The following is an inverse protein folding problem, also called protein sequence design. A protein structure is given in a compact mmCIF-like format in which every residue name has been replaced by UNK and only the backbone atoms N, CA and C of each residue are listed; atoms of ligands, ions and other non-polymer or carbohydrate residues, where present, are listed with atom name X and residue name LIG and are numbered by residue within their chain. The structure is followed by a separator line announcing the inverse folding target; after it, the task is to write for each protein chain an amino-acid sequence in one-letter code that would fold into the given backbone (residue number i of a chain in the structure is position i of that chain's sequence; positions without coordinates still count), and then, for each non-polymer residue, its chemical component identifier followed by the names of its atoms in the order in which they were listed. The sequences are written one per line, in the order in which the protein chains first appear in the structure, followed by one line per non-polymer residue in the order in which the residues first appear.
data_IF_234095416853
#
_entry.id   IF_234095416853
#
_cell.length_a   1.000
_cell.length_b   1.000
_cell.length_c   1.000
_cell.angle_alpha   90.00
_cell.angle_beta   90.00
_cell.angle_gamma   90.00
#
_symmetry.space_group_name_H-M   'P 1'
#
loop_
_entity.id
_entity.type
_entity.pdbx_description
1 polymer ?
#
# COMPACT_ATOMS: atom_id res chain seq x y z
N UNK A 1 -16.61 -17.03 -9.76
CA UNK A 1 -15.37 -16.45 -9.90
C UNK A 1 -15.42 -14.56 -9.55
N UNK A 2 -14.60 -13.91 -8.92
CA UNK A 2 -15.13 -12.50 -7.89
C UNK A 2 -15.19 -11.90 -9.36
N UNK A 3 -15.49 -10.96 -9.13
CA UNK A 3 -16.18 -9.51 -10.37
C UNK A 3 -15.39 -8.39 -9.35
N UNK A 4 -13.59 -8.84 -8.99
CA UNK A 4 -12.75 -8.06 -8.83
C UNK A 4 -11.61 -7.99 -9.35
N UNK A 5 -11.55 -8.95 -10.44
CA UNK A 5 -10.09 -9.66 -11.29
C UNK A 5 -10.67 -8.98 -12.47
N UNK A 6 -10.58 -7.50 -13.27
CA UNK A 6 -11.06 -7.38 -14.44
C UNK A 6 -9.12 -6.85 -15.23
N UNK A 7 -8.99 -8.33 -15.19
CA UNK A 7 -7.35 -8.45 -15.72
C UNK A 7 -7.51 -7.86 -17.15
N UNK A 8 -8.09 -7.94 -17.76
CA UNK A 8 -8.16 -7.15 -19.15
C UNK A 8 -8.26 -5.84 -18.66
N UNK A 9 -8.93 -5.02 -17.73
CA UNK A 9 -9.19 -3.71 -17.68
C UNK A 9 -7.66 -2.82 -16.96
N UNK A 10 -7.15 -4.16 -16.06
CA UNK A 10 -5.63 -4.07 -15.46
C UNK A 10 -4.48 -3.89 -17.05
N UNK A 11 -4.22 -4.92 -17.82
CA UNK A 11 -3.84 -5.24 -18.99
C UNK A 11 -3.82 -3.97 -19.59
N UNK A 12 -4.97 -3.07 -19.56
CA UNK A 12 -5.64 -2.15 -20.41
C UNK A 12 -4.98 -0.88 -20.21
N UNK A 13 -5.16 -0.56 -18.80
CA UNK A 13 -4.12 0.39 -18.13
C UNK A 13 -2.86 0.72 -18.06
N UNK A 14 -2.37 -0.84 -17.34
CA UNK A 14 -0.86 -1.10 -17.03
C UNK A 14 0.13 -1.10 -18.66
N UNK A 15 0.03 -1.41 -19.62
CA UNK A 15 0.07 -1.89 -21.00
C UNK A 15 0.61 -0.66 -21.31
N UNK A 16 -0.29 0.76 -21.46
CA UNK A 16 0.57 1.78 -22.55
C UNK A 16 1.76 2.43 -21.22
N UNK A 17 1.94 2.32 -19.57
CA UNK A 17 2.76 2.78 -19.03
C UNK A 17 4.58 2.23 -19.69
N UNK A 18 4.20 1.39 -19.88
CA UNK A 18 5.60 0.75 -20.69
C UNK A 18 6.09 1.52 -21.85
N UNK A 19 5.39 2.51 -22.64
CA UNK A 19 5.63 3.40 -23.50
C UNK A 19 5.90 4.94 -23.36
N UNK A 20 7.17 5.02 -23.12
CA UNK A 20 7.39 6.21 -22.60
C UNK A 20 6.95 7.47 -22.73
N UNK A 21 6.91 7.99 -24.08
CA UNK A 21 5.45 8.79 -24.40
C UNK A 21 4.64 9.04 -23.64
N UNK A 22 4.00 7.86 -23.45
CA UNK A 22 2.60 7.68 -22.58
C UNK A 22 2.34 8.36 -20.89
N UNK A 23 4.20 7.64 -20.57
CA UNK A 23 4.22 8.58 -19.13
C UNK A 23 4.12 9.87 -19.31
N UNK A 24 5.45 10.02 -20.26
CA UNK A 24 5.81 11.71 -20.47
C UNK A 24 4.06 12.74 -20.80
N UNK A 25 3.53 11.92 -21.30
CA UNK A 25 2.55 13.06 -21.38
C UNK A 25 1.53 13.23 -20.27
N UNK A 26 1.66 12.25 -19.34
CA UNK A 26 0.35 11.94 -18.06
C UNK A 26 1.33 12.86 -17.09
N UNK A 27 2.53 13.14 -17.30
CA UNK A 27 3.64 13.91 -16.21
C UNK A 27 3.34 15.17 -16.57
N UNK A 28 3.01 15.44 -17.96
CA UNK A 28 2.87 16.67 -18.31
C UNK A 28 1.57 17.99 -18.04
N UNK A 29 0.62 17.02 -17.96
CA UNK A 29 -0.71 17.26 -16.90
C UNK A 29 -0.56 17.75 -15.27
N UNK A 30 0.71 17.26 -15.10
CA UNK A 30 1.33 18.10 -13.58
C UNK A 30 2.20 19.07 -13.98
N UNK A 31 3.35 18.78 -14.71
CA UNK A 31 4.08 19.84 -15.66
C UNK A 31 3.94 19.87 -16.69
N UNK A 32 3.61 20.63 -17.54
CA UNK A 32 3.37 21.26 -18.77
C UNK A 32 4.23 21.42 -19.07
N UNK A 33 6.05 22.11 -19.10
CA UNK A 33 7.00 22.40 -19.54
C UNK A 33 7.98 21.20 -19.97
N UNK A 34 7.98 19.75 -19.39
CA UNK A 34 8.32 18.34 -19.93
C UNK A 34 7.81 18.20 -21.12
N UNK A 35 9.47 17.64 -21.74
CA UNK A 35 9.12 16.81 -22.78
C UNK A 35 9.77 15.40 -22.59
N UNK A 36 9.10 14.70 -24.08
CA UNK A 36 10.17 13.97 -24.46
C UNK A 36 11.68 13.44 -24.56
N UNK A 37 12.08 14.60 -24.18
CA UNK A 37 13.70 14.76 -24.61
C UNK A 37 14.27 14.83 -23.33
N UNK A 38 13.80 15.46 -22.15
CA UNK A 38 13.93 15.26 -20.64
C UNK A 38 14.22 13.90 -19.96
N UNK A 39 13.65 12.91 -20.80
CA UNK A 39 13.48 11.72 -19.91
C UNK A 39 14.66 10.59 -20.34
N UNK A 40 15.96 10.91 -20.59
CA UNK A 40 16.79 10.10 -21.17
C UNK A 40 17.05 8.84 -20.44
N UNK A 41 16.60 8.56 -18.98
CA UNK A 41 16.85 7.44 -18.79
C UNK A 41 15.89 6.28 -17.95
N UNK A 42 15.72 5.15 -18.38
CA UNK A 42 14.41 4.79 -17.57
C UNK A 42 14.67 3.90 -16.20
N UNK A 43 13.61 4.52 -15.09
CA UNK A 43 14.20 3.78 -13.74
C UNK A 43 14.00 2.15 -13.77
N UNK A 44 14.32 1.83 -12.88
CA UNK A 44 14.23 0.41 -12.28
C UNK A 44 12.44 -0.02 -12.34
N UNK A 45 11.80 -0.47 -12.37
CA UNK A 45 10.39 -0.71 -11.90
C UNK A 45 10.85 -0.79 -10.05
N UNK A 46 9.74 -0.85 -9.42
CA UNK A 46 9.54 -0.86 -8.36
C UNK A 46 8.69 -1.87 -7.27
N UNK A 47 8.58 -2.39 -6.98
CA UNK A 47 7.54 -3.77 -5.91
C UNK A 47 7.42 -3.10 -4.74
N UNK A 48 6.02 -2.62 -4.49
CA UNK A 48 5.70 -2.42 -2.95
C UNK A 48 5.11 -3.65 -2.33
N UNK A 49 5.84 -3.99 -1.38
CA UNK A 49 5.53 -4.99 -0.62
C UNK A 49 3.79 -4.32 -0.16
N UNK A 50 2.58 -5.01 -0.46
CA UNK A 50 1.58 -4.48 0.32
C UNK A 50 0.51 -5.78 0.54
N UNK A 51 -0.60 -5.57 1.13
CA UNK A 51 -0.84 -7.51 2.65
C UNK A 51 -2.17 -7.76 1.46
N UNK A 52 -2.04 -8.31 0.78
CA UNK A 52 -3.27 -8.91 -0.31
C UNK A 52 -4.12 -9.74 0.66
N UNK A 53 -5.64 -9.09 0.94
CA UNK A 53 -6.82 -9.23 1.69
C UNK A 53 -7.12 -10.52 0.99
N UNK A 54 -6.69 -12.13 1.50
CA UNK A 54 -8.00 -13.18 0.10
C UNK A 54 -8.99 -13.43 0.18
N UNK A 55 -9.71 -13.13 1.84
CA UNK A 55 -11.25 -12.99 1.84
C UNK A 55 -11.76 -12.31 0.58
N UNK A 56 -11.54 -10.85 0.41
CA UNK A 56 -11.98 -9.61 -0.61
C UNK A 56 -11.39 -10.00 -1.64
N UNK A 57 -10.22 -10.27 -1.48
CA UNK A 57 -9.02 -10.38 -2.98
C UNK A 57 -8.70 -8.94 -3.70
N UNK A 58 -8.20 -7.75 -2.23
CA UNK A 58 -8.16 -7.07 -2.27
C UNK A 58 -6.40 -6.03 -1.67
N UNK A 59 -5.74 -5.56 -2.30
CA UNK A 59 -4.90 -4.70 -1.76
C UNK A 59 -4.87 -3.72 -0.73
N UNK A 60 -4.44 -4.09 0.74
CA UNK A 60 -4.94 -3.30 1.15
C UNK A 60 -3.92 -1.79 1.48
N UNK A 61 -4.62 -1.05 1.44
CA UNK A 61 -4.12 0.44 1.08
C UNK A 61 -4.00 1.64 2.20
N UNK A 62 -4.22 0.54 3.83
CA UNK A 62 -3.87 1.54 5.09
C UNK A 62 -3.09 0.84 5.60
N UNK A 63 -2.82 1.46 6.68
CA UNK A 63 -1.68 0.71 8.09
C UNK A 63 -2.46 -0.47 9.02
N UNK A 64 -1.70 -1.68 8.57
CA UNK A 64 -2.60 -2.65 9.50
C UNK A 64 -1.49 -2.91 10.59
N UNK A 65 -2.05 -2.97 11.69
CA UNK A 65 -1.18 -3.11 12.63
C UNK A 65 -2.01 -3.85 14.32
N UNK A 66 -1.51 -4.99 14.59
CA UNK A 66 -2.10 -6.12 15.21
C UNK A 66 -1.49 -6.26 16.11
N UNK A 67 -1.66 -6.50 17.55
CA UNK A 67 -1.57 -6.73 18.72
C UNK A 67 -1.70 -8.07 19.56
N UNK A 68 -0.68 -8.83 19.87
CA UNK A 68 -0.93 -10.34 20.30
C UNK A 68 -0.28 -10.18 21.94
N UNK A 69 0.02 -11.40 22.48
CA UNK A 69 -0.24 -11.95 23.96
C UNK A 69 1.34 -11.01 24.44
N UNK A 70 2.40 -11.26 23.06
CA UNK A 70 3.12 -10.52 23.81
C UNK A 70 4.27 -10.25 22.69
N UNK A 71 3.80 -9.51 21.36
CA UNK A 71 4.27 -9.18 20.25
C UNK A 71 3.23 -8.23 19.35
N UNK A 72 3.78 -7.22 18.68
CA UNK A 72 2.98 -6.42 17.89
C UNK A 72 3.47 -7.04 16.33
N UNK A 73 2.36 -6.93 15.75
CA UNK A 73 2.52 -6.94 13.88
C UNK A 73 2.16 -6.30 13.27
N UNK A 74 3.28 -5.08 12.78
CA UNK A 74 2.64 -4.35 11.77
C UNK A 74 2.87 -5.40 9.85
N UNK A 75 1.30 -5.74 9.92
CA UNK A 75 1.05 -6.84 8.71
C UNK A 75 0.77 -5.42 7.43
N UNK A 76 0.64 -4.16 7.25
CA UNK A 76 0.36 -3.60 5.95
C UNK A 76 0.81 -1.98 6.60
N UNK A 77 2.22 -1.74 5.41
CA UNK A 77 2.97 -0.45 6.29
C UNK A 77 3.50 0.13 4.98
N UNK A 78 2.14 0.12 4.29
CA UNK A 78 2.36 1.00 2.56
C UNK A 78 2.60 3.13 2.76
N UNK A 79 2.60 3.35 1.81
CA UNK A 79 3.21 4.58 1.91
C UNK A 79 2.08 5.52 2.31
N UNK A 80 2.01 6.75 3.27
CA UNK A 80 3.39 6.65 3.56
C UNK A 80 4.40 6.46 4.23
N UNK A 81 4.44 5.52 5.01
CA UNK A 81 5.54 4.42 6.02
C UNK A 81 6.40 4.78 6.18
N UNK A 82 7.53 5.26 5.11
CA UNK A 82 8.40 5.73 4.84
C UNK A 82 8.90 7.60 5.34
N UNK A 83 8.15 7.98 4.00
CA UNK A 83 8.67 9.19 4.93
C UNK A 83 7.64 10.07 6.03
N UNK A 84 6.81 9.23 6.49
CA UNK A 84 6.31 9.42 8.00
C UNK A 84 6.42 8.72 9.03
N UNK A 85 7.67 7.97 8.76
CA UNK A 85 8.25 6.84 9.86
C UNK A 85 8.23 7.35 11.48
N UNK A 86 8.61 8.56 11.80
CA UNK A 86 8.30 9.31 13.26
C UNK A 86 6.87 9.35 13.68
N UNK A 87 5.67 10.09 12.62
CA UNK A 87 4.58 9.72 13.31
C UNK A 87 4.21 7.84 13.01
N UNK A 88 4.54 7.39 12.35
CA UNK A 88 3.99 5.85 11.99
C UNK A 88 4.29 5.21 13.56
N UNK A 89 5.22 5.43 13.69
CA UNK A 89 6.29 5.10 15.31
C UNK A 89 5.59 5.41 16.39
N UNK A 90 5.25 6.56 16.77
CA UNK A 90 4.56 7.19 17.36
C UNK A 90 2.69 6.52 17.58
N UNK A 91 2.37 6.32 16.61
CA UNK A 91 1.09 5.69 16.68
C UNK A 91 1.40 4.12 16.57
N UNK A 92 2.18 3.51 16.31
CA UNK A 92 2.27 2.11 16.83
C UNK A 92 2.67 1.64 18.35
N UNK A 93 3.13 2.86 18.85
CA UNK A 93 3.73 2.92 19.98
C UNK A 93 2.41 3.16 20.84
N UNK A 94 1.66 4.23 20.77
CA UNK A 94 -0.05 4.19 21.28
C UNK A 94 -0.66 2.62 21.22
N UNK A 95 -0.86 2.17 20.19
CA UNK A 95 -1.36 1.30 19.73
C UNK A 95 -1.04 -0.15 21.20
N UNK A 96 0.32 -0.11 21.12
CA UNK A 96 0.85 -1.27 21.77
C UNK A 96 0.80 -0.93 23.74
N UNK A 97 0.33 0.67 23.93
CA UNK A 97 -0.38 0.88 24.99
C UNK A 97 -1.61 0.62 25.08
N UNK A 98 -2.50 0.78 24.30
CA UNK A 98 -4.18 0.67 24.75
C UNK A 98 -4.29 -0.86 24.41
N UNK A 99 -3.57 -1.40 23.62
CA UNK A 99 -3.52 -2.93 23.76
C UNK A 99 -3.27 -3.86 25.20
N UNK A 100 -2.85 -3.30 25.95
CA UNK A 100 -2.16 -4.03 27.50
C UNK A 100 -3.71 -3.89 27.73
N UNK A 101 -4.78 -3.37 27.80
CA UNK A 101 -6.02 -3.03 28.19
C UNK A 101 -7.15 -4.07 27.72
N UNK A 102 -6.95 -4.54 27.13
CA UNK A 102 -8.03 -5.45 26.00
C UNK A 102 -7.57 -7.59 26.50
N UNK A 103 -7.21 -7.99 27.47
CA UNK A 103 -6.24 -8.90 27.43
C UNK A 103 -7.68 -10.05 28.52
N UNK A 104 -8.16 -9.44 28.94
CA UNK A 104 -9.87 -10.08 29.29
C UNK A 104 -10.93 -10.09 28.97
N UNK A 105 -11.55 -10.40 27.85
CA UNK A 105 -12.82 -10.75 27.98
C UNK A 105 -12.86 -12.39 27.24
N UNK A 106 -12.98 -13.21 28.21
CA UNK A 106 -13.89 -14.42 28.41
C UNK A 106 -14.01 -15.36 27.06
N UNK A 107 -12.99 -16.86 27.27
CA UNK A 107 -13.93 -18.03 27.19
C UNK A 107 -14.93 -18.18 27.95
N UNK A 108 -16.05 -18.18 26.94
CA UNK A 108 -17.48 -18.52 27.48
C UNK A 108 -18.32 -19.02 26.49
N UNK A 109 -18.90 -19.97 26.43
CA UNK A 109 -19.97 -20.26 25.54
C UNK A 109 -19.25 -20.52 24.11
N UNK A 110 -19.19 -21.90 23.75
CA UNK A 110 -19.99 -23.47 23.52
C UNK A 110 -20.45 -22.89 22.33
#
# INVERSE_FOLDING_TARGET
MSKHHDVPGLLRTEFPKYVRSHLVKQAQALVPSVEVRDFKTKGKPGVRAQLFHLPTRKLEMDFIVESGVKSTHVLNAVSPAWTSALAVGDYVVARIHDGGSMGEKSESEQ
#
